data_IF_935864406234
#
_entry.id   IF_935864406234
#
_cell.length_a   1.000
_cell.length_b   1.000
_cell.length_c   1.000
_cell.angle_alpha   90.00
_cell.angle_beta   90.00
_cell.angle_gamma   90.00
#
_symmetry.space_group_name_H-M   'P 1'
#
loop_
_entity.id
_entity.type
_entity.pdbx_description
1 polymer ?
#
# COMPACT_ATOMS: atom_id res chain seq x y z
N UNK A 1 9.93 -41.11 -5.16
CA UNK A 1 9.24 -40.89 -5.73
C UNK A 1 10.22 -39.54 -6.12
N UNK A 2 11.05 -39.46 -7.06
CA UNK A 2 12.01 -37.89 -7.02
C UNK A 2 10.98 -36.96 -7.62
N UNK A 3 10.35 -35.92 -7.47
CA UNK A 3 9.91 -34.92 -8.31
C UNK A 3 10.82 -34.48 -9.05
N UNK A 4 10.89 -34.45 -10.85
CA UNK A 4 11.58 -33.94 -11.53
C UNK A 4 10.76 -32.79 -11.73
N UNK A 5 11.31 -31.96 -11.19
CA UNK A 5 10.67 -30.34 -11.04
C UNK A 5 11.67 -29.94 -12.55
N UNK A 6 10.13 -30.27 -13.16
CA UNK A 6 10.73 -29.56 -14.74
C UNK A 6 10.69 -27.79 -14.59
N UNK A 7 11.71 -27.48 -14.55
CA UNK A 7 12.64 -26.10 -14.83
C UNK A 7 12.30 -25.44 -16.21
N UNK A 8 10.91 -24.93 -16.30
CA UNK A 8 10.96 -24.33 -17.42
C UNK A 8 11.79 -23.04 -18.13
N UNK A 9 12.69 -24.19 -18.63
CA UNK A 9 13.56 -23.02 -19.55
C UNK A 9 13.13 -22.13 -20.07
N UNK A 10 12.77 -20.92 -18.94
CA UNK A 10 12.40 -19.36 -20.15
C UNK A 10 13.49 -19.19 -20.65
N UNK A 11 13.23 -19.05 -21.98
CA UNK A 11 14.83 -18.87 -22.98
C UNK A 11 15.19 -16.60 -22.52
N UNK A 12 16.33 -17.19 -21.58
CA UNK A 12 16.91 -15.88 -21.11
C UNK A 12 17.26 -15.08 -22.32
N UNK A 13 16.73 -14.11 -23.40
CA UNK A 13 17.27 -13.55 -24.20
C UNK A 13 18.05 -12.20 -24.01
N UNK A 14 18.80 -11.58 -24.45
CA UNK A 14 20.22 -10.28 -23.78
C UNK A 14 19.32 -9.52 -23.03
N UNK A 15 17.96 -9.24 -22.86
CA UNK A 15 17.44 -8.10 -22.17
C UNK A 15 16.72 -8.51 -20.64
N UNK A 16 17.27 -9.60 -20.27
CA UNK A 16 17.68 -10.08 -18.66
C UNK A 16 18.22 -9.45 -18.29
N UNK A 17 19.05 -8.49 -18.77
CA UNK A 17 20.77 -8.68 -17.93
C UNK A 17 20.80 -7.72 -17.09
N UNK A 18 19.62 -6.42 -16.67
CA UNK A 18 19.92 -5.53 -15.25
C UNK A 18 19.03 -6.03 -14.19
N UNK A 19 18.18 -7.07 -14.41
CA UNK A 19 17.15 -7.55 -13.66
C UNK A 19 18.24 -8.88 -12.87
N UNK A 20 19.10 -9.74 -13.86
CA UNK A 20 19.69 -10.54 -13.22
C UNK A 20 21.05 -9.91 -12.36
N UNK A 21 21.53 -8.92 -12.96
CA UNK A 21 22.47 -8.23 -11.39
C UNK A 21 21.60 -7.88 -10.14
N UNK A 22 20.77 -7.45 -10.26
CA UNK A 22 19.98 -7.09 -8.90
C UNK A 22 19.28 -8.06 -8.57
N UNK A 23 19.19 -9.21 -9.09
CA UNK A 23 18.85 -10.86 -8.78
C UNK A 23 20.27 -11.52 -7.67
N UNK A 24 21.68 -11.18 -8.48
CA UNK A 24 22.79 -11.69 -8.41
C UNK A 24 22.71 -10.83 -6.95
N UNK A 25 22.34 -9.76 -6.91
CA UNK A 25 22.78 -8.36 -5.47
C UNK A 25 22.00 -9.35 -4.13
N UNK A 26 20.83 -9.62 -4.32
CA UNK A 26 19.86 -9.71 -3.37
C UNK A 26 20.52 -10.92 -3.27
N UNK A 27 20.72 -11.94 -4.03
CA UNK A 27 20.95 -13.55 -3.65
C UNK A 27 22.63 -13.14 -2.44
N UNK A 28 23.19 -12.54 -2.96
CA UNK A 28 24.72 -12.36 -2.29
C UNK A 28 24.68 -11.75 -0.59
N UNK A 29 23.47 -11.17 -0.65
CA UNK A 29 23.06 -10.58 1.06
C UNK A 29 22.71 -11.40 1.65
N UNK A 30 21.39 -12.55 1.15
CA UNK A 30 20.96 -13.36 1.74
C UNK A 30 22.18 -14.31 1.90
N UNK A 31 23.22 -14.90 1.34
CA UNK A 31 24.08 -16.02 1.36
C UNK A 31 25.13 -15.45 2.53
N UNK A 32 25.16 -14.03 2.65
CA UNK A 32 25.94 -13.37 4.08
C UNK A 32 24.95 -13.34 5.29
N UNK A 33 23.52 -13.66 5.29
CA UNK A 33 23.03 -13.41 6.09
C UNK A 33 22.91 -11.87 6.50
N UNK A 34 22.37 -10.87 5.68
CA UNK A 34 22.34 -9.84 5.85
C UNK A 34 21.46 -9.21 4.50
N UNK A 35 20.74 -8.21 4.81
CA UNK A 35 19.65 -7.74 3.79
C UNK A 35 19.66 -6.24 3.71
N UNK A 36 19.09 -6.01 2.60
CA UNK A 36 19.23 -4.35 2.15
C UNK A 36 18.48 -3.26 3.16
N UNK A 37 17.76 -3.66 3.91
CA UNK A 37 16.87 -3.30 5.20
C UNK A 37 18.02 -2.85 5.74
N UNK A 38 19.05 -3.31 6.34
CA UNK A 38 20.30 -3.56 7.18
C UNK A 38 21.53 -2.86 7.01
N UNK A 39 21.52 -2.75 5.70
CA UNK A 39 22.94 -1.96 5.20
C UNK A 39 22.84 -0.29 5.63
N UNK A 40 24.46 0.07 5.42
CA UNK A 40 25.07 1.58 5.99
C UNK A 40 23.96 2.38 4.71
N UNK A 41 23.49 3.25 4.77
CA UNK A 41 22.64 4.36 4.19
C UNK A 41 23.55 4.65 2.76
N UNK A 42 25.06 4.57 2.92
CA UNK A 42 25.37 5.23 1.71
C UNK A 42 25.69 3.73 0.33
N UNK A 43 25.32 2.44 1.19
CA UNK A 43 25.33 1.26 0.60
C UNK A 43 23.99 1.27 -0.20
N UNK A 44 22.16 1.76 0.47
CA UNK A 44 21.45 1.81 0.00
C UNK A 44 21.32 2.87 -1.39
N UNK A 45 22.10 4.08 -1.00
CA UNK A 45 21.99 4.93 -1.97
C UNK A 45 22.92 4.82 -3.50
N UNK A 46 23.99 4.09 -2.91
CA UNK A 46 25.13 3.56 -4.25
C UNK A 46 24.03 2.27 -4.94
N UNK A 47 23.35 1.52 -4.46
CA UNK A 47 22.72 0.75 -5.02
C UNK A 47 21.25 1.67 -5.96
N UNK A 48 20.68 2.34 -4.86
CA UNK A 48 19.60 3.39 -5.67
C UNK A 48 19.78 3.66 -7.34
N UNK A 49 20.98 4.42 -7.16
CA UNK A 49 21.76 5.25 -8.13
C UNK A 49 22.15 4.34 -9.03
N UNK A 50 22.76 3.33 -9.01
CA UNK A 50 22.71 2.42 -10.20
C UNK A 50 21.65 1.66 -10.74
N UNK A 51 20.21 1.42 -10.26
CA UNK A 51 19.40 0.88 -10.27
C UNK A 51 18.56 1.79 -11.08
N UNK A 52 18.62 3.30 -10.95
CA UNK A 52 17.52 4.25 -11.79
C UNK A 52 18.42 4.80 -13.35
N UNK A 53 20.00 4.44 -12.89
CA UNK A 53 20.65 4.87 -13.98
C UNK A 53 20.10 3.60 -15.10
N UNK A 54 19.85 2.29 -14.63
CA UNK A 54 19.58 1.04 -15.55
C UNK A 54 18.17 0.86 -15.94
N UNK A 55 17.39 2.21 -14.96
CA UNK A 55 15.65 2.07 -15.09
C UNK A 55 16.04 3.52 -16.20
N UNK A 56 16.57 4.38 -16.09
CA UNK A 56 16.86 4.83 -17.36
C UNK A 56 16.83 4.68 -18.43
N UNK A 57 18.36 4.07 -18.33
CA UNK A 57 18.74 3.51 -19.69
C UNK A 57 17.67 2.53 -20.45
N UNK A 58 16.59 1.82 -19.71
CA UNK A 58 15.96 0.90 -20.10
C UNK A 58 14.67 1.64 -21.06
N UNK A 59 14.18 2.89 -20.18
CA UNK A 59 13.08 3.63 -20.75
C UNK A 59 13.78 4.33 -21.90
N UNK A 60 15.06 5.04 -21.71
CA UNK A 60 15.34 5.59 -23.12
C UNK A 60 15.66 4.81 -24.27
N UNK A 61 15.97 3.25 -24.34
CA UNK A 61 16.20 2.70 -25.54
C UNK A 61 14.43 2.11 -25.55
N UNK A 62 13.63 1.84 -24.66
CA UNK A 62 12.33 1.27 -25.21
C UNK A 62 10.99 2.03 -25.32
N UNK A 63 11.23 3.08 -24.63
CA UNK A 63 10.02 3.71 -25.15
C UNK A 63 10.21 5.37 -25.88
N UNK A 64 9.76 5.89 -26.85
CA UNK A 64 9.55 7.26 -27.40
C UNK A 64 9.43 8.23 -26.55
N UNK A 65 7.98 7.89 -25.51
CA UNK A 65 7.85 9.00 -24.71
C UNK A 65 8.70 9.62 -23.52
N UNK A 66 9.20 8.19 -22.93
CA UNK A 66 10.31 8.77 -21.78
C UNK A 66 11.44 9.23 -22.38
N UNK A 67 11.95 8.69 -23.78
CA UNK A 67 13.26 9.29 -24.09
C UNK A 67 12.71 10.90 -24.50
N UNK A 68 11.72 11.14 -25.37
CA UNK A 68 11.36 12.45 -25.58
C UNK A 68 11.23 13.59 -24.82
N UNK A 69 10.39 12.75 -23.33
CA UNK A 69 10.81 13.73 -22.65
C UNK A 69 11.99 14.36 -21.54
N UNK A 70 13.30 13.06 -21.62
CA UNK A 70 14.34 13.30 -21.16
C UNK A 70 15.07 14.28 -21.96
N UNK A 71 15.04 14.07 -23.24
CA UNK A 71 15.42 15.18 -24.42
C UNK A 71 14.83 16.31 -24.16
N UNK A 72 13.83 16.90 -24.00
CA UNK A 72 12.97 17.96 -23.52
C UNK A 72 13.74 17.98 -22.52
N UNK A 73 14.09 17.72 -21.19
CA UNK A 73 14.77 18.22 -20.31
C UNK A 73 16.25 18.24 -20.03
N UNK A 74 16.98 18.12 -21.41
CA UNK A 74 18.45 18.30 -21.88
C UNK A 74 19.40 17.20 -21.35
N UNK A 75 18.50 15.84 -21.30
CA UNK A 75 19.50 14.63 -21.19
C UNK A 75 19.97 14.57 -22.83
N UNK A 76 21.25 14.21 -23.19
CA UNK A 76 21.64 13.60 -23.93
C UNK A 76 22.22 12.15 -24.08
N UNK A 77 21.83 11.92 -22.83
CA UNK A 77 22.80 10.03 -21.90
C UNK A 77 21.23 10.15 -21.51
N UNK A 78 20.94 8.82 -20.95
CA UNK A 78 20.32 8.71 -19.89
C UNK A 78 20.41 7.85 -18.43
N UNK A 79 21.51 9.37 -17.88
CA UNK A 79 22.56 9.12 -17.19
C UNK A 79 22.33 10.36 -15.76
N UNK A 80 22.51 9.94 -14.48
CA UNK A 80 22.61 10.67 -13.34
C UNK A 80 23.26 10.26 -12.50
N UNK A 81 24.52 11.40 -12.12
CA UNK A 81 25.76 11.48 -11.44
C UNK A 81 25.51 10.90 -9.67
N UNK A 82 24.27 11.90 -9.76
CA UNK A 82 24.17 11.87 -7.72
C UNK A 82 22.19 11.26 -7.60
N UNK A 83 21.98 10.88 -6.65
CA UNK A 83 20.58 10.68 -6.41
C UNK A 83 19.64 12.35 -6.44
N UNK A 84 20.60 13.41 -6.03
CA UNK A 84 20.20 14.81 -6.30
C UNK A 84 19.86 15.35 -7.81
N UNK A 85 20.46 14.50 -8.67
CA UNK A 85 20.04 14.95 -10.06
C UNK A 85 18.80 14.36 -10.32
N UNK A 86 18.44 13.30 -9.57
CA UNK A 86 16.84 12.67 -10.25
C UNK A 86 16.04 13.96 -10.29
N UNK A 87 16.18 15.01 -9.35
CA UNK A 87 14.86 16.07 -9.24
C UNK A 87 15.21 16.47 -11.48
N UNK A 88 16.24 16.53 -11.77
CA UNK A 88 16.43 17.10 -13.23
C UNK A 88 15.41 16.22 -13.63
N UNK A 89 15.17 14.82 -13.81
CA UNK A 89 14.26 14.15 -14.56
C UNK A 89 12.87 14.13 -14.44
N UNK A 90 12.21 14.43 -15.52
CA UNK A 90 10.56 14.45 -15.70
C UNK A 90 9.58 14.23 -14.98
N UNK A 91 8.57 14.76 -14.23
CA UNK A 91 7.50 13.96 -13.40
C UNK A 91 7.06 12.89 -14.26
N UNK A 92 6.45 12.16 -14.34
CA UNK A 92 4.87 11.37 -14.89
C UNK A 92 3.76 11.53 -13.98
N UNK A 93 2.74 12.08 -14.96
CA UNK A 93 1.30 12.28 -14.08
C UNK A 93 0.49 11.09 -14.53
N UNK A 94 -0.51 11.38 -13.34
CA UNK A 94 -1.65 9.94 -13.85
C UNK A 94 -2.18 10.06 -15.10
N UNK A 95 -2.34 11.25 -15.42
CA UNK A 95 -3.50 11.77 -16.90
C UNK A 95 -2.62 10.81 -18.02
N UNK A 96 -1.33 10.70 -18.00
CA UNK A 96 -0.31 10.45 -19.38
C UNK A 96 -1.03 8.81 -19.07
N UNK A 97 -1.01 8.20 -18.39
CA UNK A 97 -1.06 6.39 -18.15
C UNK A 97 -2.79 6.32 -18.37
N UNK A 98 -3.81 7.02 -17.88
CA UNK A 98 -5.20 7.23 -18.27
C UNK A 98 -5.51 7.34 -19.23
N UNK A 99 -4.66 8.76 -20.33
CA UNK A 99 -4.52 8.97 -21.77
C UNK A 99 -4.66 7.84 -22.53
N UNK A 100 -3.28 6.54 -22.36
CA UNK A 100 -2.82 6.18 -23.40
C UNK A 100 -2.18 4.82 -22.60
N UNK A 101 -3.10 3.92 -22.22
CA UNK A 101 -2.38 2.82 -21.83
C UNK A 101 -1.08 1.80 -21.96
N UNK A 102 -0.83 2.31 -23.19
CA UNK A 102 0.85 1.83 -24.07
C UNK A 102 1.90 2.83 -23.88
N UNK A 103 1.63 3.98 -23.73
CA UNK A 103 2.14 5.30 -23.73
C UNK A 103 3.52 5.22 -22.87
N UNK A 104 3.58 4.61 -21.66
CA UNK A 104 4.96 3.85 -20.95
C UNK A 104 5.03 2.57 -21.12
N UNK A 105 4.57 1.87 -22.11
CA UNK A 105 4.58 0.55 -22.11
C UNK A 105 6.07 0.49 -22.78
N UNK A 106 6.79 -0.76 -22.18
CA UNK A 106 8.87 -0.38 -22.72
C UNK A 106 8.63 -2.03 -22.87
N UNK A 107 7.45 -3.15 -23.17
CA UNK A 107 7.92 -3.73 -23.27
C UNK A 107 6.80 -4.45 -25.11
N UNK A 108 7.30 -5.19 -25.20
CA UNK A 108 6.45 -5.98 -26.60
C UNK A 108 5.22 -6.01 -25.71
N UNK A 109 3.83 -6.10 -26.64
CA UNK A 109 2.49 -6.50 -25.69
C UNK A 109 2.69 -8.15 -25.66
N UNK A 110 3.13 -9.09 -26.51
CA UNK A 110 3.89 -10.54 -26.03
C UNK A 110 4.49 -11.29 -24.84
N UNK A 111 5.26 -9.62 -24.24
CA UNK A 111 6.07 -10.19 -23.03
C UNK A 111 5.55 -9.26 -21.88
N UNK A 112 4.27 -9.42 -21.92
CA UNK A 112 3.16 -8.83 -20.66
C UNK A 112 2.96 -10.41 -20.06
N UNK A 113 3.29 -10.54 -19.12
CA UNK A 113 3.06 -11.39 -18.03
C UNK A 113 1.69 -11.04 -17.78
N UNK A 114 1.08 -10.06 -17.09
CA UNK A 114 -0.63 -10.08 -16.40
C UNK A 114 -0.63 -8.47 -16.58
N UNK A 115 -1.84 -7.85 -16.67
CA UNK A 115 -2.30 -6.74 -16.52
C UNK A 115 -3.10 -6.78 -15.51
N UNK A 116 -3.31 -5.52 -14.83
CA UNK A 116 -3.98 -4.95 -13.78
C UNK A 116 -4.55 -3.58 -14.01
N UNK A 117 -5.94 -3.37 -12.91
CA UNK A 117 -6.46 -2.33 -13.17
C UNK A 117 -6.72 -1.82 -11.60
N UNK A 118 -6.60 -0.40 -11.70
CA UNK A 118 -7.32 0.00 -10.45
C UNK A 118 -8.46 0.11 -10.67
N UNK A 119 -9.01 0.29 -9.49
CA UNK A 119 -10.57 0.73 -9.15
C UNK A 119 -11.63 1.83 -9.80
N UNK A 120 -10.97 2.43 -10.36
CA UNK A 120 -10.82 3.79 -11.37
C UNK A 120 -12.17 4.38 -10.32
N UNK A 121 -12.07 4.65 -8.47
CA UNK A 121 -13.08 5.27 -8.15
C UNK A 121 -13.01 7.09 -8.25
N UNK A 122 -11.47 7.04 -8.64
CA UNK A 122 -11.41 8.90 -9.33
C UNK A 122 -11.57 8.89 -10.51
N UNK A 123 -12.36 8.20 -11.17
CA UNK A 123 -12.22 8.25 -12.67
C UNK A 123 -12.06 7.29 -13.59
N UNK A 124 -11.46 7.20 -14.95
CA UNK A 124 -11.42 6.30 -15.38
C UNK A 124 -9.95 5.30 -14.87
N UNK A 125 -10.44 4.05 -15.02
CA UNK A 125 -8.99 3.24 -14.47
C UNK A 125 -7.75 3.27 -14.91
N UNK A 126 -6.98 2.99 -14.63
CA UNK A 126 -5.48 2.93 -14.66
C UNK A 126 -4.90 1.36 -14.98
N UNK A 127 -4.14 1.31 -16.80
CA UNK A 127 -3.88 0.02 -16.85
C UNK A 127 -2.70 0.07 -16.46
N UNK A 128 -2.35 -1.19 -15.58
CA UNK A 128 -1.04 -1.22 -15.23
C UNK A 128 -0.13 -2.85 -15.70
N UNK A 129 0.89 -2.93 -16.55
CA UNK A 129 1.16 -4.22 -17.29
C UNK A 129 2.32 -4.84 -16.16
N UNK A 130 2.62 -5.69 -16.22
CA UNK A 130 3.27 -6.84 -15.57
C UNK A 130 4.37 -7.74 -16.46
N UNK A 131 5.88 -7.84 -16.66
CA UNK A 131 6.22 -8.70 -17.22
C UNK A 131 6.47 -9.94 -16.10
N UNK A 132 6.26 -11.20 -16.53
CA UNK A 132 7.12 -12.04 -15.76
C UNK A 132 8.46 -11.54 -14.93
N UNK A 133 9.41 -11.02 -15.65
CA UNK A 133 10.53 -10.69 -14.39
C UNK A 133 9.57 -9.44 -13.17
N UNK A 134 8.73 -8.70 -14.12
CA UNK A 134 8.72 -7.96 -12.98
C UNK A 134 7.87 -8.27 -11.84
N UNK A 135 6.99 -10.01 -11.91
CA UNK A 135 6.37 -10.31 -10.96
C UNK A 135 7.44 -11.35 -9.95
N UNK A 136 8.43 -11.73 -10.60
CA UNK A 136 9.62 -12.66 -10.25
C UNK A 136 10.68 -11.37 -8.95
N UNK A 137 10.75 -10.58 -9.07
CA UNK A 137 11.09 -9.49 -8.45
C UNK A 137 9.95 -9.32 -7.77
N UNK A 138 9.08 -9.15 -7.63
CA UNK A 138 8.00 -9.18 -6.42
C UNK A 138 7.96 -10.45 -5.55
N UNK A 139 7.90 -11.52 -6.01
CA UNK A 139 8.24 -12.67 -4.83
C UNK A 139 9.10 -12.65 -4.74
N UNK A 140 10.43 -12.37 -4.99
CA UNK A 140 11.33 -12.57 -4.44
C UNK A 140 12.12 -11.54 -3.35
N UNK A 141 11.34 -10.21 -3.25
CA UNK A 141 11.69 -9.04 -2.42
C UNK A 141 11.89 -9.19 -1.15
N UNK A 142 10.23 -10.14 -0.75
CA UNK A 142 9.86 -10.36 0.54
C UNK A 142 10.39 -10.94 1.22
N UNK A 143 11.70 -12.30 0.46
CA UNK A 143 12.24 -13.13 0.82
C UNK A 143 13.45 -12.30 1.47
N UNK A 144 13.76 -11.26 1.03
CA UNK A 144 15.03 -10.33 1.62
C UNK A 144 14.51 -9.60 2.74
N UNK A 145 12.86 -9.13 2.91
CA UNK A 145 12.12 -8.59 3.68
C UNK A 145 12.36 -8.32 5.47
N UNK A 146 13.06 -8.26 5.98
CA UNK A 146 13.79 -8.74 7.35
C UNK A 146 11.92 -8.72 8.04
N UNK A 147 11.20 -7.54 7.68
CA UNK A 147 9.71 -7.32 8.42
C UNK A 147 8.71 -8.83 8.07
N UNK A 148 9.12 -9.58 7.12
CA UNK A 148 8.57 -10.87 6.99
C UNK A 148 9.32 -12.22 7.34
N UNK A 149 10.50 -12.15 8.18
CA UNK A 149 11.25 -13.37 8.85
C UNK A 149 10.53 -13.81 10.07
N UNK A 150 10.22 -13.07 10.46
CA UNK A 150 9.64 -13.24 12.07
C UNK A 150 8.20 -14.28 12.13
N UNK A 151 7.87 -14.46 11.11
CA UNK A 151 6.22 -15.04 10.76
C UNK A 151 6.37 -16.94 10.73
N UNK A 152 6.12 -17.37 11.95
CA UNK A 152 5.74 -18.56 11.53
C UNK A 152 4.20 -18.72 10.85
N UNK A 153 4.56 -18.53 9.74
CA UNK A 153 2.89 -18.39 8.53
C UNK A 153 2.53 -20.00 8.53
N UNK A 154 1.51 -20.61 9.23
CA UNK A 154 1.50 -21.99 8.64
C UNK A 154 0.26 -22.07 7.28
N UNK A 155 -0.69 -20.88 7.67
CA UNK A 155 -1.60 -20.88 6.55
C UNK A 155 -1.98 -19.04 6.36
N UNK A 156 -2.30 -18.59 5.26
CA UNK A 156 -3.11 -16.96 4.91
C UNK A 156 -3.76 -16.87 4.46
N UNK A 157 -4.61 -16.53 4.91
CA UNK A 157 -6.09 -16.07 4.28
C UNK A 157 -5.97 -14.83 3.34
N UNK A 158 -5.82 -14.51 2.56
CA UNK A 158 -5.98 -13.37 1.21
C UNK A 158 -7.55 -13.12 0.95
N UNK A 159 -7.78 -12.19 1.85
CA UNK A 159 -9.26 -11.91 1.53
C UNK A 159 -9.39 -10.50 1.17
N UNK A 160 -8.26 -10.36 -0.35
CA UNK A 160 -8.35 -9.20 -1.27
C UNK A 160 -8.87 -9.86 -2.55
N UNK A 161 -9.15 -8.54 -3.55
CA UNK A 161 -9.57 -9.03 -4.84
C UNK A 161 -8.67 -9.56 -5.70
N UNK A 162 -8.92 -10.46 -6.04
CA UNK A 162 -8.29 -11.10 -7.38
C UNK A 162 -8.27 -10.67 -9.28
N UNK A 163 -10.12 -10.53 -9.26
CA UNK A 163 -10.31 -10.46 -10.43
C UNK A 163 -9.17 -9.89 -10.88
N UNK A 164 -8.86 -8.02 -11.70
CA UNK A 164 -7.96 -7.81 -12.06
C UNK A 164 -6.71 -6.63 -11.48
N UNK A 165 -7.23 -7.03 -10.47
CA UNK A 165 -6.39 -6.32 -8.85
C UNK A 165 -5.32 -7.03 -8.56
N UNK A 166 -3.77 -5.97 -8.66
CA UNK A 166 -3.08 -6.75 -7.62
C UNK A 166 -2.75 -7.30 -6.03
N UNK A 167 -3.88 -6.72 -5.49
CA UNK A 167 -3.35 -7.50 -4.02
C UNK A 167 -3.76 -8.86 -3.79
N UNK A 168 -4.44 -9.22 -4.75
CA UNK A 168 -5.17 -10.92 -4.41
C UNK A 168 -3.89 -11.74 -5.14
N UNK A 169 -3.61 -11.40 -5.83
CA UNK A 169 -2.18 -12.27 -6.47
C UNK A 169 -1.19 -11.96 -6.11
N UNK A 170 -0.81 -10.93 -5.70
CA UNK A 170 0.40 -10.31 -5.12
C UNK A 170 0.58 -10.74 -3.76
N UNK A 171 0.17 -11.26 -3.35
CA UNK A 171 0.31 -11.48 -1.93
C UNK A 171 -0.10 -12.97 -1.98
N UNK A 172 -0.56 -13.54 -2.30
CA UNK A 172 -0.92 -14.63 -2.99
C UNK A 172 0.38 -15.39 -3.06
N UNK A 173 1.38 -14.88 -4.47
CA UNK A 173 2.20 -15.15 -4.88
C UNK A 173 3.44 -15.13 -3.48
N UNK A 174 2.89 -14.09 -2.89
CA UNK A 174 4.36 -13.39 -1.95
C UNK A 174 4.69 -14.78 -0.96
N UNK A 175 3.22 -15.06 -0.32
CA UNK A 175 3.27 -16.02 0.73
C UNK A 175 3.74 -17.28 0.10
N UNK A 176 2.98 -17.52 -1.27
CA UNK A 176 3.73 -19.15 -2.10
C UNK A 176 5.08 -19.01 -2.17
N UNK A 177 5.57 -18.12 -2.88
CA UNK A 177 7.23 -18.11 -3.20
C UNK A 177 8.07 -18.03 -2.59
N UNK A 178 7.88 -16.58 -1.80
CA UNK A 178 8.54 -16.16 -0.74
C UNK A 178 9.09 -17.15 0.54
N UNK A 179 7.56 -17.41 0.91
CA UNK A 179 7.58 -18.27 2.67
C UNK A 179 6.77 -19.66 2.17
N UNK A 180 7.04 -20.04 0.78
CA UNK A 180 6.07 -21.39 0.84
C UNK A 180 5.08 -21.98 1.80
N UNK A 181 3.96 -20.57 2.23
CA UNK A 181 2.93 -21.10 3.17
C UNK A 181 1.96 -21.63 1.99
N UNK A 182 1.46 -22.36 2.99
CA UNK A 182 -0.32 -22.71 2.65
C UNK A 182 -1.07 -21.29 2.17
N UNK A 183 -1.79 -20.78 1.29
CA UNK A 183 -2.75 -19.70 0.95
C UNK A 183 -4.08 -20.17 0.38
N UNK A 184 -5.21 -19.34 1.56
CA UNK A 184 -6.58 -19.41 1.09
C UNK A 184 -6.74 -18.39 0.63
N UNK A 185 -7.08 -18.51 -0.44
CA UNK A 185 -7.83 -17.59 -1.58
C UNK A 185 -9.30 -17.23 -1.75
N UNK A 186 -9.57 -15.95 -0.30
CA UNK A 186 -10.72 -15.85 0.12
C UNK A 186 -11.56 -14.96 -0.67
N UNK A 187 -10.59 -14.24 -1.85
CA UNK A 187 -11.38 -12.95 -2.48
C UNK A 187 -12.08 -12.24 -1.22
N UNK A 188 -12.56 -10.67 -1.36
CA UNK A 188 -13.39 -10.04 -0.74
C UNK A 188 -14.54 -10.15 -0.48
N UNK A 189 -15.57 -10.99 -0.50
CA UNK A 189 -17.16 -11.05 -0.26
C UNK A 189 -17.61 -11.41 -2.11
N UNK A 190 -16.94 -12.04 -2.21
CA UNK A 190 -17.75 -12.47 -3.55
C UNK A 190 -18.46 -13.64 -3.86
N UNK A 191 -19.17 -14.27 -4.50
CA UNK A 191 -20.01 -15.17 -4.30
C UNK A 191 -19.41 -16.34 -4.50
N UNK A 192 -18.08 -16.98 -4.41
CA UNK A 192 -17.72 -18.13 -4.09
C UNK A 192 -17.30 -17.94 -2.95
N UNK A 193 -16.69 -17.19 -2.12
CA UNK A 193 -16.37 -17.03 -0.80
C UNK A 193 -17.14 -15.77 0.03
N UNK A 194 -18.62 -15.70 0.21
CA UNK A 194 -19.46 -14.78 1.27
C UNK A 194 -18.68 -15.30 2.04
N UNK A 195 -18.98 -13.87 3.29
CA UNK A 195 -18.27 -13.61 4.64
C UNK A 195 -18.45 -14.61 5.33
N UNK A 196 -19.58 -15.63 5.48
CA UNK A 196 -19.63 -16.53 6.32
C UNK A 196 -18.58 -18.02 6.18
N UNK A 197 -18.85 -17.77 4.74
CA UNK A 197 -18.01 -19.21 4.18
C UNK A 197 -16.77 -18.75 4.25
N UNK A 198 -15.86 -17.50 4.28
CA UNK A 198 -14.77 -16.84 4.23
C UNK A 198 -14.27 -17.27 6.12
N UNK A 199 -15.28 -17.14 6.73
CA UNK A 199 -14.79 -17.14 8.22
C UNK A 199 -15.04 -18.85 8.59
N UNK A 200 -15.71 -19.41 7.99
CA UNK A 200 -15.87 -20.81 8.59
C UNK A 200 -14.37 -21.78 7.66
N UNK A 201 -13.45 -21.32 6.68
CA UNK A 201 -12.41 -21.44 6.18
C UNK A 201 -11.15 -21.23 6.81
N UNK A 202 -11.24 -19.62 7.63
CA UNK A 202 -10.58 -19.59 8.22
C UNK A 202 -10.51 -20.35 9.34
N UNK A 203 -11.18 -20.59 9.91
CA UNK A 203 -11.77 -21.42 11.66
C UNK A 203 -11.14 -22.83 11.00
N UNK A 204 -11.80 -23.51 10.01
CA UNK A 204 -11.09 -25.04 9.47
C UNK A 204 -9.94 -25.30 9.31
N UNK A 205 -8.94 -24.39 8.45
CA UNK A 205 -7.84 -24.51 7.95
C UNK A 205 -6.81 -23.42 9.11
N UNK A 206 -7.57 -23.54 10.27
CA UNK A 206 -6.75 -22.46 11.21
C UNK A 206 -6.00 -21.44 10.62
N UNK A 207 -6.38 -20.58 9.89
CA UNK A 207 -5.58 -19.61 9.36
C UNK A 207 -5.05 -18.59 10.51
N UNK A 208 -3.57 -18.57 10.42
CA UNK A 208 -2.71 -17.91 11.07
C UNK A 208 -2.49 -16.59 10.76
N UNK A 209 -2.49 -15.78 9.50
CA UNK A 209 -1.89 -14.03 9.12
C UNK A 209 -3.55 -14.48 8.37
N UNK A 210 -3.92 -13.07 8.14
CA UNK A 210 -5.09 -12.28 7.10
C UNK A 210 -4.21 -11.24 6.34
N UNK A 211 -4.51 -11.08 5.24
CA UNK A 211 -4.56 -10.00 4.49
C UNK A 211 -5.75 -9.91 3.99
N UNK A 212 -5.89 -8.30 3.89
CA UNK A 212 -6.83 -8.09 3.56
C UNK A 212 -7.45 -6.18 3.82
N UNK A 213 -8.26 -5.44 3.54
CA UNK A 213 -8.53 -3.89 3.77
C UNK A 213 -8.75 -3.92 5.32
N UNK A 214 -8.24 -2.69 5.81
CA UNK A 214 -9.04 -1.99 7.46
C UNK A 214 -10.65 -2.34 7.29
N UNK A 215 -11.45 -1.76 6.66
CA UNK A 215 -12.98 -1.85 6.31
C UNK A 215 -13.23 -3.55 6.19
N UNK A 216 -12.63 -4.22 5.66
CA UNK A 216 -13.10 -5.66 5.53
C UNK A 216 -13.13 -6.11 7.19
N UNK A 217 -11.61 -6.42 7.50
CA UNK A 217 -10.90 -6.74 8.55
C UNK A 217 -11.85 -6.53 9.57
N UNK A 218 -12.65 -5.10 9.92
CA UNK A 218 -14.12 -4.65 10.66
C UNK A 218 -15.06 -5.67 10.50
N UNK A 219 -15.45 -5.66 9.36
CA UNK A 219 -16.69 -6.61 8.73
C UNK A 219 -16.47 -8.28 8.88
N UNK A 220 -15.37 -8.63 8.78
CA UNK A 220 -14.92 -10.13 9.66
C UNK A 220 -15.01 -10.27 10.71
N UNK A 221 -14.67 -9.15 11.51
CA UNK A 221 -14.76 -8.90 13.00
C UNK A 221 -16.74 -9.25 13.74
N UNK A 222 -17.02 -8.42 12.89
CA UNK A 222 -18.64 -7.98 13.33
C UNK A 222 -19.25 -9.42 12.66
N UNK A 223 -19.21 -9.90 11.65
CA UNK A 223 -20.06 -10.73 11.01
C UNK A 223 -19.69 -12.21 11.95
N UNK A 224 -18.22 -12.39 12.09
CA UNK A 224 -17.85 -13.64 13.09
C UNK A 224 -18.92 -13.79 14.16
N UNK A 225 -19.21 -12.61 15.19
CA UNK A 225 -20.09 -12.73 16.58
C UNK A 225 -21.21 -12.91 15.71
N UNK A 226 -21.96 -12.40 14.77
CA UNK A 226 -22.87 -13.06 14.33
C UNK A 226 -23.49 -14.07 14.17
N UNK A 227 -22.28 -15.23 13.54
CA UNK A 227 -22.41 -16.32 13.05
C UNK A 227 -21.84 -17.41 14.22
N UNK A 228 -21.62 -16.60 15.18
CA UNK A 228 -21.11 -17.62 16.47
C UNK A 228 -19.56 -18.08 16.95
N UNK A 229 -18.99 -17.21 16.04
CA UNK A 229 -17.18 -17.89 15.75
C UNK A 229 -16.43 -16.82 16.31
N UNK A 230 -15.76 -17.43 17.24
CA UNK A 230 -15.30 -16.70 18.14
C UNK A 230 -13.46 -16.77 17.92
N UNK A 231 -13.59 -15.61 18.05
CA UNK A 231 -12.11 -14.68 17.44
C UNK A 231 -11.36 -14.64 18.96
N UNK A 232 -10.47 -15.12 18.59
CA UNK A 232 -9.03 -16.20 19.67
C UNK A 232 -9.23 -17.39 20.04
N UNK A 233 -10.23 -17.78 19.88
CA UNK A 233 -10.48 -19.30 20.30
C UNK A 233 -10.96 -20.49 19.02
N UNK A 234 -12.11 -20.01 18.33
CA UNK A 234 -11.89 -20.70 16.71
C UNK A 234 -10.77 -20.19 15.98
N UNK A 235 -10.60 -18.63 15.70
CA UNK A 235 -9.71 -17.83 14.77
C UNK A 235 -8.72 -17.46 15.86
N UNK A 236 -7.56 -17.80 15.53
CA UNK A 236 -6.42 -17.45 16.08
C UNK A 236 -5.50 -16.57 15.54
N UNK A 237 -5.57 -15.81 14.59
CA UNK A 237 -4.57 -14.92 14.32
C UNK A 237 -3.87 -14.75 14.58
N UNK A 238 -2.39 -14.53 14.07
CA UNK A 238 -1.16 -14.54 14.64
C UNK A 238 -0.90 -12.63 13.51
N UNK A 239 -1.05 -12.56 13.05
CA UNK A 239 -1.03 -11.25 12.25
C UNK A 239 -2.20 -11.17 11.17
N UNK A 240 -2.17 -9.66 11.19
CA UNK A 240 -3.51 -8.97 10.37
C UNK A 240 -2.04 -7.86 9.43
N UNK A 241 -2.39 -7.94 8.05
CA UNK A 241 -1.35 -7.55 7.11
C UNK A 241 -2.87 -6.56 5.98
N UNK A 242 -3.05 -5.36 6.90
CA UNK A 242 -3.74 -4.34 6.13
C UNK A 242 -3.19 -3.66 4.99
N UNK A 243 -4.24 -3.25 3.83
CA UNK A 243 -3.71 -2.41 2.65
C UNK A 243 -4.97 -2.29 1.72
N UNK A 244 -4.45 -1.10 0.52
CA UNK A 244 -5.71 -0.49 -0.05
C UNK A 244 -6.48 0.54 0.04
N UNK A 245 -6.67 0.53 1.69
CA UNK A 245 -7.44 1.70 2.15
C UNK A 245 -6.95 2.42 3.08
N UNK A 246 -6.79 3.57 3.16
CA UNK A 246 -6.27 4.61 4.67
C UNK A 246 -6.86 4.04 5.41
N UNK A 247 -5.42 3.64 6.48
CA UNK A 247 -5.67 3.40 7.56
C UNK A 247 -5.35 3.83 8.91
N UNK A 248 -5.99 5.13 9.71
CA UNK A 248 -5.49 5.65 10.94
C UNK A 248 -5.06 4.55 12.33
N UNK A 249 -4.05 5.10 12.81
CA UNK A 249 -3.01 4.86 14.11
C UNK A 249 -4.37 3.64 14.75
N UNK A 250 -5.12 4.74 15.32
CA UNK A 250 -6.53 4.40 15.99
C UNK A 250 -7.38 3.66 16.01
N UNK A 251 -7.47 3.40 14.18
CA UNK A 251 -8.40 2.29 13.65
C UNK A 251 -7.94 0.89 13.50
N UNK A 252 -6.25 1.27 13.53
CA UNK A 252 -5.49 0.01 12.93
C UNK A 252 -5.39 -0.56 15.17
N UNK A 253 -4.93 0.21 15.79
CA UNK A 253 -5.44 -0.41 17.23
C UNK A 253 -6.42 -0.76 17.84
N UNK A 254 -7.38 -0.01 17.06
CA UNK A 254 -9.24 -0.99 17.57
C UNK A 254 -8.66 -2.53 16.95
N UNK A 255 -8.52 -2.55 15.47
CA UNK A 255 -8.74 -3.95 14.79
C UNK A 255 -7.79 -4.82 16.14
N UNK A 256 -6.73 -4.43 16.31
CA UNK A 256 -5.77 -5.40 17.05
C UNK A 256 -6.26 -5.76 17.95
N UNK A 257 -7.31 -4.80 19.20
CA UNK A 257 -8.11 -5.48 19.97
C UNK A 257 -8.86 -6.11 20.07
N UNK A 258 -9.57 -6.40 18.72
CA UNK A 258 -10.76 -6.95 18.56
C UNK A 258 -10.17 -8.38 17.74
N UNK A 259 -8.98 -8.01 17.24
CA UNK A 259 -8.35 -9.42 16.60
C UNK A 259 -7.81 -10.10 17.89
N UNK A 260 -7.11 -9.37 18.80
CA UNK A 260 -6.02 -10.30 19.42
C UNK A 260 -5.03 -10.40 19.16
N UNK A 261 -4.56 -9.42 17.84
CA UNK A 261 -3.05 -10.09 17.40
C UNK A 261 -2.66 -8.25 16.74
N UNK A 262 -1.25 -8.85 16.39
CA UNK A 262 -0.47 -7.30 15.60
C UNK A 262 -1.43 -6.74 14.19
N UNK A 263 -1.48 -6.43 14.04
CA UNK A 263 -1.92 -5.72 12.88
C UNK A 263 -0.92 -4.59 12.10
N UNK A 264 -0.16 -4.98 11.15
CA UNK A 264 0.13 -3.68 10.11
C UNK A 264 -0.34 -3.48 8.61
N UNK A 265 0.55 -2.38 8.49
CA UNK A 265 0.21 -1.64 6.98
C UNK A 265 1.14 -2.19 6.29
N UNK A 266 0.45 -2.07 4.88
CA UNK A 266 1.20 -2.14 3.58
C UNK A 266 0.86 -0.63 2.88
N UNK A 267 1.35 0.10 2.96
CA UNK A 267 1.36 0.78 1.24
C UNK A 267 1.95 0.87 0.37
N UNK A 268 0.64 0.78 -0.98
CA UNK A 268 1.26 0.37 -2.46
C UNK A 268 0.32 1.04 -2.92
N UNK A 269 0.48 0.91 -4.63
CA UNK A 269 -0.88 1.01 -5.58
C UNK A 269 -0.24 0.03 -6.50
N UNK A 270 -1.46 0.04 -7.05
CA UNK A 270 -1.40 -0.97 -8.81
C UNK A 270 -0.39 -0.52 -9.71
N UNK A 271 0.11 0.98 -9.60
CA UNK A 271 0.84 1.60 -10.38
C UNK A 271 2.44 1.38 -9.96
N UNK A 272 2.55 1.33 -8.47
CA UNK A 272 4.27 0.90 -7.91
C UNK A 272 4.15 -0.10 -7.29
N UNK A 273 3.48 -0.87 -7.21
CA UNK A 273 3.55 -2.21 -6.08
C UNK A 273 3.63 -1.51 -5.10
N UNK A 274 4.42 -2.05 -4.09
CA UNK A 274 4.89 -1.81 -2.58
C UNK A 274 5.68 -0.49 -2.75
N UNK A 275 5.28 0.25 -1.39
CA UNK A 275 5.93 1.64 -1.68
C UNK A 275 6.50 1.49 0.07
N UNK A 276 5.97 1.31 0.68
CA UNK A 276 6.33 1.24 2.29
C UNK A 276 5.52 0.48 3.31
N UNK A 277 6.32 -0.55 4.52
CA UNK A 277 5.52 -0.91 5.31
C UNK A 277 6.10 -0.92 6.50
N UNK A 278 4.91 -1.03 6.79
CA UNK A 278 5.22 -0.78 9.06
C UNK A 278 5.55 -2.13 9.54
N UNK A 279 6.43 -1.88 10.45
CA UNK A 279 7.20 -2.62 11.20
C UNK A 279 6.05 -2.98 12.79
N UNK A 280 7.01 -3.47 13.28
CA UNK A 280 6.57 -3.67 15.09
C UNK A 280 6.41 -2.58 15.94
N UNK A 281 7.14 -1.49 15.53
CA UNK A 281 7.35 -0.23 16.54
C UNK A 281 6.38 0.40 15.95
N UNK A 282 5.63 0.39 14.59
CA UNK A 282 4.24 1.16 14.49
C UNK A 282 4.48 2.71 14.79
N UNK A 283 5.69 3.16 14.11
CA UNK A 283 6.25 4.51 13.99
C UNK A 283 6.60 5.01 12.89
N UNK A 284 5.46 4.82 11.57
CA UNK A 284 5.21 5.10 10.51
C UNK A 284 6.14 3.88 9.54
N UNK A 285 6.54 3.78 8.28
CA UNK A 285 6.63 3.25 7.24
C UNK A 285 7.61 2.62 6.90
N UNK A 286 8.52 2.25 6.96
CA UNK A 286 9.92 1.48 6.29
C UNK A 286 9.82 1.69 4.75
N UNK A 287 10.25 2.77 3.91
CA UNK A 287 10.25 2.55 2.75
C UNK A 287 10.53 1.48 1.54
N UNK A 288 10.59 0.88 0.94
CA UNK A 288 10.95 -0.45 0.60
C UNK A 288 12.11 0.12 -0.80
N UNK A 289 13.28 0.19 -0.14
CA UNK A 289 14.41 1.33 -1.12
C UNK A 289 14.38 0.41 -1.87
N UNK A 290 14.82 -1.06 -1.56
CA UNK A 290 15.47 -2.09 -2.59
C UNK A 290 15.03 -1.86 -4.02
N UNK A 291 13.35 -1.48 -3.61
CA UNK A 291 12.29 -1.43 -4.58
C UNK A 291 11.81 -0.21 -5.68
N UNK A 292 11.45 0.69 -4.79
CA UNK A 292 11.12 2.07 -5.04
C UNK A 292 12.04 2.89 -4.37
N UNK A 293 12.39 4.21 -4.87
CA UNK A 293 12.73 5.53 -4.49
C UNK A 293 11.38 6.43 -4.17
N UNK A 294 11.79 7.00 -3.45
CA UNK A 294 10.14 8.15 -2.56
C UNK A 294 11.29 9.09 -2.53
N UNK A 295 10.25 10.34 -3.07
CA UNK A 295 10.83 11.69 -2.82
C UNK A 295 9.64 12.72 -2.34
N UNK A 296 9.49 13.34 -1.78
CA UNK A 296 8.01 14.11 -1.16
C UNK A 296 8.66 15.49 -2.03
N UNK A 297 7.58 16.34 -2.54
CA UNK A 297 8.02 17.43 -3.62
C UNK A 297 6.51 18.70 -2.65
N UNK A 298 6.57 19.50 -2.83
CA UNK A 298 5.63 20.71 -3.16
C UNK A 298 4.76 20.79 -4.21
N UNK A 299 3.47 20.30 -4.06
CA UNK A 299 2.57 20.11 -5.35
C UNK A 299 2.20 20.66 -6.25
N UNK A 300 2.49 22.12 -5.83
CA UNK A 300 2.26 23.69 -6.47
C UNK A 300 3.77 24.08 -6.83
N UNK A 301 4.78 24.41 -6.53
CA UNK A 301 6.36 24.54 -6.71
C UNK A 301 6.70 23.43 -7.34
N UNK A 302 6.34 22.33 -6.96
CA UNK A 302 7.43 20.63 -8.08
C UNK A 302 8.48 20.84 -7.13
N UNK A 303 9.44 21.57 -6.43
CA UNK A 303 10.49 21.46 -5.53
C UNK A 303 10.54 20.64 -4.48
N UNK A 304 11.31 20.14 -4.56
CA UNK A 304 12.05 18.24 -3.61
C UNK A 304 11.50 19.16 -2.02
N UNK A 305 10.87 18.39 -1.44
CA UNK A 305 11.30 19.06 0.65
C UNK A 305 11.82 18.64 0.98
N UNK A 306 12.61 18.68 1.97
CA UNK A 306 13.89 18.07 3.07
C UNK A 306 12.81 17.40 3.83
N UNK A 307 13.81 16.31 4.52
CA UNK A 307 13.02 15.20 5.75
C UNK A 307 12.26 16.41 6.55
N UNK A 308 10.70 15.73 7.69
CA UNK A 308 10.10 16.41 8.09
C UNK A 308 8.75 16.97 7.60
N UNK A 309 9.01 17.56 6.01
CA UNK A 309 7.89 18.48 5.73
C UNK A 309 6.87 18.20 4.66
N UNK A 310 5.66 17.83 4.97
CA UNK A 310 4.62 17.31 4.18
C UNK A 310 4.47 17.86 2.92
N UNK A 311 4.55 17.04 1.80
CA UNK A 311 3.80 17.26 0.49
C UNK A 311 3.80 15.91 0.00
N UNK A 312 3.51 16.27 -2.14
CA UNK A 312 2.81 15.10 -2.03
C UNK A 312 4.07 14.05 -2.40
N UNK A 313 3.70 12.61 -2.48
CA UNK A 313 4.63 11.68 -2.26
C UNK A 313 5.05 10.96 -4.05
N UNK A 314 6.08 10.89 -4.29
CA UNK A 314 6.56 10.96 -5.62
C UNK A 314 7.36 9.82 -5.72
N UNK A 315 6.86 8.77 -6.50
CA UNK A 315 7.48 7.52 -6.33
C UNK A 315 8.29 7.32 -7.78
N UNK A 316 9.83 6.57 -8.27
CA UNK A 316 10.65 5.94 -8.61
C UNK A 316 10.67 4.27 -8.73
N UNK A 317 10.00 3.95 -9.50
CA UNK A 317 9.92 1.90 -9.38
C UNK A 317 11.56 1.95 -9.72
N UNK A 318 12.19 1.14 -9.18
CA UNK A 318 13.80 0.93 -9.68
C UNK A 318 14.00 -0.64 -10.17
N UNK A 319 13.33 -2.14 -10.00
CA UNK A 319 13.68 -2.86 -10.95
C UNK A 319 12.36 -3.57 -11.71
N UNK A 320 11.15 -2.51 -12.56
CA UNK A 320 10.99 -2.30 -12.72
C UNK A 320 10.75 -2.79 -14.36
N UNK A 321 10.15 -3.40 -16.02
CA UNK A 321 10.46 -3.06 -16.94
C UNK A 321 9.42 -3.02 -17.96
N UNK A 322 8.68 -3.51 -17.87
CA UNK A 322 7.12 -3.27 -18.21
C UNK A 322 7.33 -1.92 -18.56
N UNK A 323 6.25 -1.69 -17.45
CA UNK A 323 5.68 -0.16 -17.03
C UNK A 323 6.58 0.34 -15.63
N UNK A 324 7.75 0.94 -16.18
CA UNK A 324 8.66 1.43 -15.39
C UNK A 324 7.69 2.80 -14.77
N UNK A 325 7.43 3.05 -13.91
CA UNK A 325 7.36 4.38 -12.92
C UNK A 325 8.58 5.28 -12.62
N UNK A 326 8.63 6.33 -13.63
CA UNK A 326 9.94 7.44 -13.09
C UNK A 326 9.17 8.39 -12.49
N UNK A 327 9.92 9.19 -11.24
CA UNK A 327 8.81 10.21 -10.91
C UNK A 327 7.39 10.54 -11.16
N UNK A 328 6.79 8.96 -10.53
CA UNK A 328 5.41 9.21 -10.78
C UNK A 328 4.91 9.94 -9.47
N UNK A 329 3.99 11.15 -10.21
CA UNK A 329 3.42 11.82 -8.89
C UNK A 329 1.84 10.72 -8.03
N UNK A 330 1.43 10.27 -6.96
CA UNK A 330 1.23 9.24 -6.94
C UNK A 330 -0.48 10.06 -6.12
N UNK A 331 -0.12 11.66 -5.68
CA UNK A 331 -1.32 12.21 -5.23
C UNK A 331 -1.67 11.99 -4.40
N UNK A 332 -1.17 10.80 -3.74
CA UNK A 332 -1.16 11.00 -2.01
C UNK A 332 0.12 11.86 -1.18
N UNK A 333 -0.26 12.30 0.06
CA UNK A 333 0.20 13.41 0.84
C UNK A 333 0.93 12.48 2.06
N UNK A 334 2.59 13.36 2.14
CA UNK A 334 3.28 12.42 3.17
C UNK A 334 4.02 13.08 3.84
N UNK A 335 5.49 12.64 4.60
CA UNK A 335 6.30 12.85 4.29
C UNK A 335 7.51 11.86 4.80
N UNK A 336 8.71 12.65 4.54
CA UNK A 336 9.98 11.43 4.83
C UNK A 336 10.59 11.67 6.03
N UNK A 337 11.45 10.56 7.19
CA UNK A 337 12.20 10.92 7.87
C UNK A 337 12.89 10.36 8.24
N UNK A 338 14.50 10.50 8.22
CA UNK A 338 15.59 8.92 8.22
C UNK A 338 15.22 8.53 9.65
N UNK A 339 15.35 7.41 9.16
CA UNK A 339 15.21 6.04 10.14
C UNK A 339 15.67 6.27 11.46
N UNK A 340 15.29 6.24 12.33
CA UNK A 340 15.83 6.18 13.68
C UNK A 340 15.09 4.75 14.80
N UNK A 341 14.44 4.20 13.97
CA UNK A 341 13.69 3.11 14.81
C UNK A 341 14.20 1.93 15.22
N UNK A 342 13.96 1.94 16.62
CA UNK A 342 14.16 0.62 17.67
C UNK A 342 14.14 -0.60 16.94
N UNK A 343 13.08 -1.32 15.73
CA UNK A 343 13.60 -2.52 14.69
C UNK A 343 14.89 -2.00 14.35
N UNK A 344 15.58 -1.56 13.77
CA UNK A 344 17.05 -1.62 13.71
C UNK A 344 17.06 -1.39 12.09
N UNK A 345 16.19 -1.19 11.75
CA UNK A 345 15.95 -0.92 9.65
C UNK A 345 16.78 0.24 9.80
N UNK A 346 17.49 0.44 8.45
CA UNK A 346 17.90 1.87 7.99
C UNK A 346 17.47 2.42 7.02
N UNK A 347 15.98 1.72 6.66
CA UNK A 347 14.95 2.53 5.36
C UNK A 347 14.53 3.94 5.85
N UNK A 348 14.51 4.62 4.89
CA UNK A 348 13.75 5.91 5.40
C UNK A 348 12.62 5.66 5.83
N UNK A 349 12.13 6.35 6.69
CA UNK A 349 10.93 5.92 7.20
C UNK A 349 8.99 7.49 6.56
N UNK A 350 8.26 6.69 6.41
CA UNK A 350 7.56 7.82 5.45
C UNK A 350 6.10 7.55 6.29
N UNK A 351 5.55 9.05 6.30
CA UNK A 351 4.28 9.01 7.33
C UNK A 351 3.10 9.55 6.47
N UNK A 352 2.25 8.68 6.14
CA UNK A 352 1.06 9.18 5.44
C UNK A 352 0.37 9.99 6.23
N UNK A 353 -0.41 11.00 5.13
CA UNK A 353 -0.84 11.99 5.83
C UNK A 353 -2.78 11.95 4.49
N UNK A 354 -2.84 10.95 3.75
CA UNK A 354 -3.77 10.99 2.68
C UNK A 354 -3.74 11.16 1.51
N UNK A 355 -4.53 11.67 0.85
CA UNK A 355 -4.52 11.74 -1.06
C UNK A 355 -5.14 13.46 -0.77
N UNK A 356 -4.36 14.04 -1.63
CA UNK A 356 -5.00 15.50 -2.37
C UNK A 356 -6.02 15.58 -2.56
N UNK A 357 -6.24 14.82 -3.65
CA UNK A 357 -7.85 14.77 -3.75
C UNK A 357 -9.47 14.81 -2.74
N UNK A 358 -9.08 14.49 -1.54
CA UNK A 358 -9.57 13.74 -0.74
C UNK A 358 -9.77 14.68 0.43
N UNK A 359 -8.77 15.80 0.39
CA UNK A 359 -8.61 17.27 1.48
C UNK A 359 -10.13 17.52 2.23
N UNK A 360 -10.49 17.87 2.59
CA UNK A 360 -11.71 18.74 3.69
C UNK A 360 -11.13 19.96 3.81
N UNK A 361 -11.71 21.02 3.42
CA UNK A 361 -10.94 22.44 4.25
C UNK A 361 -12.17 22.42 5.43
N UNK A 362 -11.89 22.80 6.30
CA UNK A 362 -12.00 23.16 7.58
C UNK A 362 -11.75 24.04 7.90
N UNK A 363 -12.63 25.43 8.30
CA UNK A 363 -12.19 26.72 8.78
C UNK A 363 -10.59 26.64 7.95
N UNK A 364 -9.39 27.32 8.38
CA UNK A 364 -8.30 27.80 8.16
C UNK A 364 -7.52 26.25 7.48
N UNK A 365 -8.04 25.55 7.79
CA UNK A 365 -7.11 24.09 8.07
C UNK A 365 -7.52 23.09 6.74
N UNK A 366 -6.45 22.34 6.36
CA UNK A 366 -6.56 21.03 5.07
C UNK A 366 -6.95 20.16 6.20
N UNK A 367 -7.84 19.20 5.85
CA UNK A 367 -7.82 17.85 6.72
C UNK A 367 -8.13 16.53 5.75
N UNK A 368 -7.61 15.53 6.09
CA UNK A 368 -7.48 14.09 5.01
C UNK A 368 -8.41 13.32 6.36
N UNK A 369 -8.82 12.35 5.23
CA UNK A 369 -9.68 11.45 6.19
C UNK A 369 -9.51 10.73 7.16
N UNK A 370 -8.20 10.77 6.82
CA UNK A 370 -7.02 9.69 7.63
C UNK A 370 -6.93 10.21 9.20
N UNK A 371 -6.44 11.80 9.13
CA UNK A 371 -6.47 12.54 10.15
C UNK A 371 -7.84 12.76 11.00
N UNK A 372 -9.10 12.65 10.54
CA UNK A 372 -10.55 12.58 11.11
C UNK A 372 -10.61 11.17 11.33
N UNK A 373 -10.31 10.35 10.57
CA UNK A 373 -10.62 9.59 11.18
C UNK A 373 -9.88 8.79 12.53
N UNK A 374 -8.74 9.59 13.21
CA UNK A 374 -7.95 9.17 13.73
C UNK A 374 -8.07 10.12 15.42
N UNK A 375 -9.44 10.97 15.10
CA UNK A 375 -9.72 11.78 16.23
C UNK A 375 -11.01 11.35 16.33
N UNK A 376 -11.53 10.49 15.31
CA UNK A 376 -13.01 10.24 15.84
C UNK A 376 -12.95 8.77 16.28
N UNK A 377 -11.76 8.19 16.04
CA UNK A 377 -11.71 7.09 16.24
C UNK A 377 -10.51 6.31 18.02
N UNK A 378 -10.54 7.80 19.07
CA UNK A 378 -9.91 8.20 19.73
C UNK A 378 -11.16 7.82 20.82
N UNK A 379 -12.52 8.04 20.42
CA UNK A 379 -13.94 8.26 21.09
C UNK A 379 -14.69 6.47 21.00
N UNK A 380 -14.08 5.55 22.51
CA UNK A 380 -14.08 3.96 22.27
C UNK A 380 -15.72 3.58 22.21
N UNK A 381 -16.64 4.66 22.15
CA UNK A 381 -17.95 4.36 21.85
C UNK A 381 -18.80 4.09 20.67
N UNK A 382 -17.34 4.73 19.55
CA UNK A 382 -18.23 4.84 17.93
C UNK A 382 -17.48 3.67 17.26
N UNK A 383 -18.14 3.48 16.14
CA UNK A 383 -17.76 1.54 15.41
C UNK A 383 -16.83 2.28 14.41
N UNK A 384 -16.69 1.20 13.65
CA UNK A 384 -15.98 0.99 12.88
C UNK A 384 -16.21 1.64 11.31
N UNK A 385 -17.72 2.11 11.32
CA UNK A 385 -18.81 2.38 10.48
C UNK A 385 -18.79 3.92 10.59
N UNK A 386 -18.63 4.75 9.92
CA UNK A 386 -18.93 6.15 9.61
C UNK A 386 -18.37 7.02 8.15
N UNK A 387 -19.24 8.28 8.11
CA UNK A 387 -18.79 8.87 6.94
C UNK A 387 -18.73 10.38 7.50
N UNK A 388 -18.14 10.92 6.69
CA UNK A 388 -17.60 12.28 6.47
C UNK A 388 -18.48 13.43 5.40
N UNK A 389 -19.40 13.94 5.71
CA UNK A 389 -20.24 14.55 4.60
C UNK A 389 -20.10 16.24 4.76
N UNK A 390 -19.88 16.64 3.69
CA UNK A 390 -19.85 17.93 3.18
C UNK A 390 -20.56 18.87 2.61
N UNK A 391 -21.91 19.71 3.15
CA UNK A 391 -22.87 19.68 2.68
C UNK A 391 -22.87 21.27 2.40
N UNK A 392 -22.36 22.26 1.58
CA UNK A 392 -23.12 23.39 1.27
C UNK A 392 -22.38 24.54 1.97
N UNK A 393 -21.30 23.76 2.76
CA UNK A 393 -19.69 24.62 3.71
C UNK A 393 -20.07 24.05 5.08
N UNK A 394 -21.13 22.95 5.43
CA UNK A 394 -21.33 22.44 6.80
C UNK A 394 -20.59 21.26 7.12
N UNK A 395 -20.11 20.79 7.91
CA UNK A 395 -18.93 19.35 7.80
C UNK A 395 -19.95 18.50 9.42
N UNK A 396 -20.49 17.59 8.40
CA UNK A 396 -21.49 16.22 9.27
C UNK A 396 -20.72 15.48 9.36
N UNK A 397 -20.69 14.58 10.65
CA UNK A 397 -20.13 13.05 10.77
C UNK A 397 -21.56 12.43 10.80
N UNK A 398 -21.42 11.43 10.42
CA UNK A 398 -22.35 10.42 10.77
C UNK A 398 -21.41 8.96 10.98
N UNK A 399 -22.18 8.58 12.17
CA UNK A 399 -21.27 7.14 13.21
C UNK A 399 -22.40 6.51 13.49
N UNK A 400 -21.98 5.25 13.64
CA UNK A 400 -22.43 3.68 14.80
C UNK A 400 -22.37 3.86 15.89
N UNK A 401 -22.89 3.90 16.74
CA UNK A 401 -22.13 3.73 18.28
C UNK A 401 -21.79 2.30 18.35
N UNK A 402 -21.17 1.86 19.22
CA UNK A 402 -20.10 0.61 19.21
C UNK A 402 -19.71 0.22 20.71
N UNK A 403 -20.45 -1.09 21.19
CA UNK A 403 -20.97 -1.30 22.77
C UNK A 403 -20.69 -0.65 23.72
N UNK A 404 -21.85 0.59 23.88
CA UNK A 404 -22.05 1.78 24.34
C UNK A 404 -23.07 1.44 25.10
N UNK A 405 -23.40 1.75 26.74
CA UNK A 405 -24.71 2.02 27.12
C UNK A 405 -25.36 3.60 26.80
N UNK A 406 -24.63 4.48 26.12
CA UNK A 406 -25.10 5.71 25.90
C UNK A 406 -25.93 6.04 24.88
N UNK A 407 -27.14 7.02 25.01
CA UNK A 407 -28.01 7.15 24.05
C UNK A 407 -27.24 7.92 23.13
N UNK A 408 -28.26 7.52 21.63
CA UNK A 408 -27.79 9.04 20.22
C UNK A 408 -27.41 9.78 20.63
N UNK A 409 -28.53 10.59 21.71
CA UNK A 409 -27.72 12.11 21.68
C UNK A 409 -26.69 12.44 22.94
N UNK A 410 -26.61 11.52 23.74
CA UNK A 410 -25.47 11.42 24.48
C UNK A 410 -23.85 11.08 23.52
N UNK A 411 -24.39 10.58 23.26
CA UNK A 411 -23.24 10.28 21.88
C UNK A 411 -23.03 11.02 21.24
N UNK A 412 -23.68 11.74 20.24
CA UNK A 412 -23.34 12.66 19.62
C UNK A 412 -22.91 13.70 20.04
N UNK A 413 -23.67 14.51 21.16
CA UNK A 413 -22.87 14.94 21.92
C UNK A 413 -21.55 15.21 22.22
N UNK A 414 -20.90 13.85 22.57
CA UNK A 414 -19.91 13.47 22.71
C UNK A 414 -18.77 13.55 21.57
N UNK A 415 -19.23 13.22 20.62
CA UNK A 415 -18.72 12.94 19.54
C UNK A 415 -18.50 14.62 18.81
N UNK A 416 -19.67 15.38 18.96
CA UNK A 416 -19.23 16.67 18.97
C UNK A 416 -17.97 17.94 19.43
N UNK A 417 -18.47 17.55 20.86
CA UNK A 417 -17.47 18.09 21.97
C UNK A 417 -15.82 17.56 21.31
N UNK A 418 -15.92 16.32 21.16
CA UNK A 418 -14.50 15.63 20.67
C UNK A 418 -14.03 16.60 19.74
N UNK A 419 -14.60 16.53 18.26
CA UNK A 419 -14.17 16.32 17.68
C UNK A 419 -13.68 18.15 17.25
N UNK A 420 -14.90 18.69 17.93
CA UNK A 420 -14.70 20.44 18.15
C UNK A 420 -13.14 20.76 18.59
N UNK A 421 -12.91 20.21 19.80
CA UNK A 421 -11.56 20.38 20.65
C UNK A 421 -10.02 19.93 19.61
N UNK A 422 -10.36 19.17 18.80
CA UNK A 422 -9.65 18.44 17.96
C UNK A 422 -9.19 19.74 15.83
N UNK A 423 -10.90 19.83 16.00
CA UNK A 423 -10.38 20.74 14.61
C UNK A 423 -10.95 22.32 14.87
N UNK A 424 -11.17 22.47 15.97
CA UNK A 424 -11.31 24.35 16.23
C UNK A 424 -12.45 24.64 15.51
N UNK A 425 -13.56 23.84 15.04
CA UNK A 425 -14.53 23.96 14.41
C UNK A 425 -15.82 22.87 14.87
N UNK A 426 -17.12 23.52 14.66
CA UNK A 426 -18.38 22.84 15.27
C UNK A 426 -18.78 21.64 13.62
N UNK A 427 -19.13 20.77 14.19
CA UNK A 427 -20.11 20.17 13.43
C UNK A 427 -21.43 19.44 13.50
N UNK A 428 -22.05 19.08 12.73
CA UNK A 428 -23.30 18.73 12.93
C UNK A 428 -22.45 16.48 13.07
N UNK A 429 -23.37 16.37 13.84
CA UNK A 429 -23.39 14.96 14.26
C UNK A 429 -24.45 14.20 14.52
N UNK A 430 -24.62 12.72 13.35
CA UNK A 430 -25.65 11.74 13.51
C UNK A 430 -25.83 10.72 13.70
N UNK A 431 -26.02 9.84 14.70
CA UNK A 431 -26.10 8.75 15.13
C UNK A 431 -26.78 7.35 13.74
N UNK A 432 -26.33 6.62 13.08
CA UNK A 432 -26.55 5.98 12.55
C UNK A 432 -26.69 4.84 13.17
N UNK A 433 -27.73 3.69 12.91
CA UNK A 433 -27.71 2.21 12.67
C UNK A 433 -27.49 1.45 11.55
N UNK A 434 -27.55 1.88 10.54
CA UNK A 434 -27.64 1.45 9.36
C UNK A 434 -26.85 1.36 8.02
N UNK A 435 -25.62 2.05 8.69
CA UNK A 435 -24.55 2.31 7.79
C UNK A 435 -23.87 0.98 6.75
N UNK A 436 -24.16 1.14 5.29
CA UNK A 436 -24.13 0.37 4.43
C UNK A 436 -22.98 -0.40 5.02
N UNK A 437 -22.46 -2.16 5.00
CA UNK A 437 -21.24 -2.66 4.72
C UNK A 437 -20.57 -2.64 3.51
N UNK A 438 -19.49 -2.33 2.92
CA UNK A 438 -19.29 -2.42 1.51
C UNK A 438 -17.69 -3.71 1.60
N UNK A 439 -18.11 -4.20 0.61
CA UNK A 439 -17.12 -5.34 -0.32
C UNK A 439 -15.76 -4.51 -0.58
N UNK A 440 -15.97 -3.16 -1.49
CA UNK A 440 -15.35 -2.61 -1.92
C UNK A 440 -14.71 -1.81 -0.97
N UNK A 441 -13.75 -0.48 -1.10
CA UNK A 441 -13.39 0.22 -0.45
C UNK A 441 -14.12 0.89 0.42
N UNK A 442 -14.30 1.18 1.72
CA UNK A 442 -15.00 1.90 2.33
C UNK A 442 -15.00 3.08 2.00
N UNK A 443 -16.06 3.51 1.47
CA UNK A 443 -16.10 5.62 1.13
C UNK A 443 -16.53 6.02 2.45
N UNK A 444 -15.49 6.93 3.15
CA UNK A 444 -15.56 7.63 4.08
C UNK A 444 -15.98 8.97 3.78
N UNK A 445 -15.88 9.40 2.45
CA UNK A 445 -16.17 10.77 2.15
C UNK A 445 -17.57 10.72 1.24
N UNK A 446 -18.98 11.43 1.82
CA UNK A 446 -19.90 11.63 0.70
C UNK A 446 -19.71 13.06 1.03
N UNK A 447 -19.58 13.53 -0.53
CA UNK A 447 -20.06 14.77 -1.03
C UNK A 447 -21.41 14.90 -1.81
#
# INVERSE_FOLDING_TARGET
>A
MKAQTHKMKVSVDEHTSHLEQFKAFFEQLDENGITIEKLPRQKIEDYQLKAINATLTHIWNRNEYYRSKLEEAGFTVPEIESLEQLTKVPFLNKDVIRGDKQKILCLDPKEIGQVHLTSGTSGKPIYTSYSLADQYVYDLLPKYLELFKETDVDVVAVALPYEFALPGLGFQRLFQFAFGTAVLSLGKGGYMAPVDKSLELMKEFQATVLTTTPSYAALLAEESERFGIKIGEDIRLKKIVLTGEGCSYKFRERLEKWWGCEVSFFYGSTECGVVAVECSEHKGYHVMEGHVKVEIINPITLEKLPYGKTGEIVVTTLLREAMPMVRYRSGDIGYLQKSKCDCGLTMDVLHLRGRMENMIRLGDEDYSPFILEQFLMEIPDVGMWYHFKLNQGSFKIEAEPFRTELTDEQLATKIRKHMADRIGIDCEVEIRHDIPRTFGKATRIIT
#
